data_IF_520323587654
#
_entry.id   IF_520323587654
#
_cell.length_a   1.000
_cell.length_b   1.000
_cell.length_c   1.000
_cell.angle_alpha   90.00
_cell.angle_beta   90.00
_cell.angle_gamma   90.00
#
_symmetry.space_group_name_H-M   'P 1'
#
loop_
_entity.id
_entity.type
_entity.pdbx_description
1 polymer ?
#
# COMPACT_ATOMS: atom_id res chain seq x y z
N UNK A 1 35.27 -23.64 -24.53
CA UNK A 1 34.71 -22.42 -25.65
C UNK A 1 35.25 -23.36 -27.16
N UNK A 2 33.77 -23.71 -27.93
CA UNK A 2 34.13 -24.57 -28.88
C UNK A 2 33.72 -23.42 -29.85
N UNK A 3 33.98 -22.86 -30.80
CA UNK A 3 34.12 -22.38 -32.19
C UNK A 3 33.03 -23.32 -33.28
N UNK A 4 31.42 -22.82 -33.42
CA UNK A 4 31.31 -23.93 -34.30
C UNK A 4 30.83 -22.89 -35.53
N UNK A 5 31.73 -22.75 -36.98
CA UNK A 5 31.62 -22.40 -37.89
C UNK A 5 30.51 -23.47 -38.38
N UNK A 6 29.27 -23.05 -38.74
CA UNK A 6 28.68 -23.56 -40.00
C UNK A 6 28.35 -22.75 -41.27
N UNK A 7 28.20 -23.11 -42.36
CA UNK A 7 28.15 -22.99 -43.63
C UNK A 7 27.00 -23.52 -43.80
N UNK A 8 25.70 -22.75 -44.54
CA UNK A 8 25.29 -23.44 -45.15
C UNK A 8 25.04 -23.74 -46.31
N UNK A 9 24.70 -24.95 -46.43
CA UNK A 9 23.98 -26.00 -47.55
C UNK A 9 22.86 -26.86 -47.32
N UNK A 10 21.80 -26.13 -48.14
CA UNK A 10 20.08 -27.17 -47.37
C UNK A 10 19.77 -27.01 -46.54
N UNK A 11 18.70 -26.46 -46.66
CA UNK A 11 17.83 -25.24 -45.38
C UNK A 11 17.01 -26.76 -44.54
N UNK A 12 16.34 -26.32 -43.67
CA UNK A 12 15.56 -25.39 -43.16
C UNK A 12 15.07 -26.26 -41.25
N UNK A 13 16.02 -25.83 -40.15
CA UNK A 13 14.95 -26.89 -39.09
C UNK A 13 15.02 -25.81 -37.36
N UNK A 14 14.86 -24.18 -37.73
CA UNK A 14 14.74 -24.15 -36.65
C UNK A 14 13.68 -23.06 -36.89
N UNK A 15 13.02 -22.61 -36.28
CA UNK A 15 11.74 -21.79 -37.04
C UNK A 15 12.07 -20.23 -36.72
N UNK A 16 11.94 -19.23 -38.04
CA UNK A 16 11.89 -18.37 -38.62
C UNK A 16 10.51 -17.14 -37.83
N UNK A 17 10.91 -16.13 -37.55
CA UNK A 17 10.72 -14.71 -38.45
C UNK A 17 11.15 -13.54 -37.98
N UNK A 18 12.54 -13.39 -38.06
CA UNK A 18 12.64 -13.01 -39.33
C UNK A 18 14.33 -13.10 -39.85
N UNK A 19 14.38 -14.12 -40.90
CA UNK A 19 15.60 -14.36 -41.80
C UNK A 19 15.70 -13.10 -42.19
N UNK A 20 17.08 -12.74 -43.09
CA UNK A 20 17.08 -11.89 -44.33
C UNK A 20 16.51 -13.32 -45.24
N UNK A 21 15.38 -12.71 -45.07
CA UNK A 21 14.73 -13.84 -46.71
C UNK A 21 15.48 -13.49 -48.18
N UNK A 22 15.94 -14.87 -47.91
CA UNK A 22 16.46 -15.58 -49.10
C UNK A 22 17.73 -14.55 -50.53
N UNK A 23 17.81 -13.33 -50.10
CA UNK A 23 18.50 -12.40 -51.20
C UNK A 23 19.96 -12.51 -50.69
N UNK A 24 20.59 -12.98 -49.72
CA UNK A 24 21.53 -12.52 -49.51
C UNK A 24 22.72 -13.95 -48.70
N UNK A 25 23.52 -14.69 -49.84
CA UNK A 25 24.76 -16.06 -49.42
C UNK A 25 25.32 -14.93 -48.08
N UNK A 26 25.36 -14.92 -46.92
CA UNK A 26 26.55 -14.68 -46.11
C UNK A 26 26.63 -15.09 -45.00
N UNK A 27 28.01 -15.20 -44.55
CA UNK A 27 28.70 -15.52 -42.89
C UNK A 27 28.06 -14.91 -41.81
N UNK A 28 27.66 -15.60 -41.19
CA UNK A 28 26.68 -15.36 -39.89
C UNK A 28 27.09 -15.92 -38.56
N UNK A 29 26.92 -15.14 -37.24
CA UNK A 29 27.76 -16.07 -35.87
C UNK A 29 26.35 -15.91 -35.21
N UNK A 30 25.81 -17.23 -34.58
CA UNK A 30 24.76 -17.51 -33.52
C UNK A 30 24.96 -16.98 -32.35
N UNK A 31 24.32 -16.79 -31.38
CA UNK A 31 25.05 -16.89 -30.17
C UNK A 31 23.26 -17.86 -29.61
N UNK A 32 23.68 -19.26 -29.18
CA UNK A 32 22.00 -19.89 -28.61
C UNK A 32 22.52 -20.31 -27.28
N UNK A 33 21.19 -20.03 -26.50
CA UNK A 33 20.51 -20.60 -25.33
C UNK A 33 19.58 -21.73 -26.13
N UNK A 34 19.25 -22.54 -24.65
CA UNK A 34 18.15 -23.91 -24.92
C UNK A 34 16.69 -23.10 -25.61
N UNK A 35 16.63 -22.50 -25.14
CA UNK A 35 15.15 -21.18 -25.89
C UNK A 35 14.94 -19.76 -26.69
N UNK A 36 16.59 -18.96 -26.52
CA UNK A 36 16.63 -18.36 -27.25
C UNK A 36 17.76 -18.01 -27.95
N UNK A 37 17.70 -17.18 -28.96
CA UNK A 37 19.24 -16.91 -29.85
C UNK A 37 19.13 -15.38 -30.04
N UNK A 38 20.63 -15.32 -30.84
CA UNK A 38 20.86 -13.64 -31.16
C UNK A 38 21.80 -14.17 -32.57
N UNK A 39 21.27 -13.49 -33.16
CA UNK A 39 22.56 -13.47 -34.82
C UNK A 39 22.79 -12.68 -35.57
N UNK A 40 23.87 -12.55 -35.99
CA UNK A 40 24.18 -11.56 -37.11
C UNK A 40 24.87 -11.66 -38.45
N UNK A 41 24.97 -10.88 -38.81
CA UNK A 41 26.04 -11.69 -40.24
C UNK A 41 27.59 -10.81 -39.57
N UNK A 42 28.84 -11.49 -39.84
CA UNK A 42 30.34 -11.31 -39.55
C UNK A 42 29.98 -10.01 -40.17
N UNK A 43 31.22 -9.25 -39.48
CA UNK A 43 31.87 -7.72 -39.72
C UNK A 43 30.77 -6.63 -38.68
N UNK A 44 31.38 -5.40 -38.90
CA UNK A 44 31.15 -4.30 -38.27
C UNK A 44 29.55 -4.42 -38.60
N UNK A 45 29.13 -3.17 -37.65
CA UNK A 45 27.44 -2.80 -37.36
C UNK A 45 27.39 -2.29 -38.71
N UNK A 46 28.31 -1.24 -39.04
CA UNK A 46 27.98 -0.43 -40.31
C UNK A 46 28.21 -0.98 -41.73
N UNK A 47 28.56 -2.32 -41.65
CA UNK A 47 29.27 -2.80 -42.97
C UNK A 47 27.98 -3.16 -44.05
N UNK A 48 27.16 -2.23 -44.74
CA UNK A 48 26.46 -2.77 -46.14
C UNK A 48 27.38 -2.34 -47.32
N UNK A 49 27.32 -4.11 -47.55
CA UNK A 49 27.77 -4.59 -48.90
C UNK A 49 27.14 -3.74 -49.96
N UNK A 50 28.11 -3.27 -50.68
CA UNK A 50 27.51 -1.90 -51.91
C UNK A 50 26.86 -3.21 -52.91
N UNK A 51 25.48 -2.99 -52.90
CA UNK A 51 24.61 -3.35 -53.74
C UNK A 51 23.96 -4.79 -52.93
N UNK A 52 23.99 -4.86 -51.98
CA UNK A 52 22.85 -5.94 -50.99
C UNK A 52 22.37 -4.40 -50.28
N UNK A 53 20.79 -4.69 -50.72
CA UNK A 53 20.13 -3.52 -50.16
C UNK A 53 19.59 -4.55 -48.38
N UNK A 54 19.79 -3.86 -47.75
CA UNK A 54 19.61 -3.91 -46.09
C UNK A 54 19.37 -5.51 -45.78
N UNK A 55 20.49 -6.00 -45.16
CA UNK A 55 21.29 -6.90 -43.95
C UNK A 55 21.22 -6.42 -42.92
N UNK A 56 19.73 -6.43 -42.48
CA UNK A 56 18.99 -6.16 -41.07
C UNK A 56 20.02 -6.64 -39.96
N UNK A 57 20.23 -5.79 -38.81
CA UNK A 57 20.93 -6.32 -37.58
C UNK A 57 20.24 -6.79 -36.34
N UNK A 58 19.67 -7.59 -35.71
CA UNK A 58 19.57 -8.25 -34.45
C UNK A 58 20.08 -7.40 -33.53
N UNK A 59 19.42 -6.57 -32.78
CA UNK A 59 20.19 -5.78 -31.69
C UNK A 59 19.43 -6.34 -30.36
N UNK A 60 18.40 -6.97 -30.53
CA UNK A 60 18.00 -7.65 -29.05
C UNK A 60 17.05 -8.38 -29.63
N UNK A 61 16.90 -10.04 -29.17
CA UNK A 61 16.08 -10.69 -29.06
C UNK A 61 15.36 -11.08 -27.55
N UNK A 62 13.74 -11.65 -27.56
CA UNK A 62 13.32 -11.67 -26.31
C UNK A 62 12.51 -12.99 -26.21
N UNK A 63 12.27 -13.81 -25.74
CA UNK A 63 11.63 -14.77 -25.54
C UNK A 63 10.51 -15.04 -24.65
N UNK A 64 9.40 -15.47 -24.52
CA UNK A 64 8.59 -15.69 -23.35
C UNK A 64 8.23 -17.20 -22.87
N UNK A 65 8.75 -18.13 -22.49
CA UNK A 65 7.96 -19.08 -21.41
C UNK A 65 7.27 -18.81 -20.40
N UNK A 66 6.27 -20.21 -20.25
CA UNK A 66 5.07 -20.40 -18.90
C UNK A 66 5.53 -21.36 -18.35
N UNK A 67 6.63 -22.06 -18.63
CA UNK A 67 7.16 -23.64 -18.34
C UNK A 67 8.30 -23.72 -17.69
N UNK A 68 8.40 -23.82 -16.57
CA UNK A 68 9.42 -23.93 -14.97
C UNK A 68 10.62 -24.70 -15.96
N UNK A 69 10.46 -25.84 -16.27
CA UNK A 69 11.61 -27.01 -16.99
C UNK A 69 12.03 -25.93 -18.24
N UNK A 70 11.44 -25.13 -18.87
CA UNK A 70 11.93 -24.61 -20.12
C UNK A 70 13.13 -23.64 -19.21
N UNK A 71 13.29 -22.92 -18.98
CA UNK A 71 14.28 -21.71 -17.99
C UNK A 71 15.61 -22.33 -17.90
N UNK A 72 16.21 -21.20 -18.05
CA UNK A 72 17.75 -21.98 -17.63
C UNK A 72 18.04 -21.65 -16.05
N UNK A 73 17.15 -20.44 -15.31
CA UNK A 73 17.66 -19.97 -13.92
C UNK A 73 16.43 -20.73 -12.69
N UNK A 74 15.44 -20.69 -13.74
CA UNK A 74 14.12 -20.92 -12.64
C UNK A 74 13.43 -22.28 -13.03
N UNK A 75 14.37 -23.54 -13.05
CA UNK A 75 13.32 -24.62 -12.92
C UNK A 75 13.01 -24.95 -11.75
N UNK A 76 13.25 -24.91 -10.53
CA UNK A 76 12.99 -24.57 -9.23
C UNK A 76 11.43 -24.31 -8.96
N UNK A 77 10.56 -23.60 -10.09
CA UNK A 77 9.71 -22.62 -9.03
C UNK A 77 8.77 -23.27 -9.20
N UNK A 78 7.76 -23.83 -9.03
CA UNK A 78 6.40 -24.50 -8.94
C UNK A 78 5.35 -23.49 -8.96
N UNK A 79 5.37 -22.34 -8.87
CA UNK A 79 4.48 -21.46 -8.83
C UNK A 79 5.15 -20.75 -10.44
N UNK A 80 5.56 -20.56 -11.31
CA UNK A 80 6.00 -19.79 -12.43
C UNK A 80 4.95 -19.08 -12.96
N UNK A 81 4.85 -17.97 -13.27
CA UNK A 81 3.45 -17.28 -14.05
C UNK A 81 4.24 -17.07 -15.63
N UNK A 82 5.31 -16.47 -15.96
CA UNK A 82 5.84 -16.30 -16.62
C UNK A 82 7.71 -15.92 -16.45
N UNK A 83 8.37 -16.14 -17.63
CA UNK A 83 9.84 -16.11 -17.73
C UNK A 83 10.21 -15.64 -19.05
N UNK A 84 10.94 -14.37 -18.96
CA UNK A 84 11.24 -13.78 -20.21
C UNK A 84 12.98 -14.24 -20.30
N UNK A 85 13.67 -14.77 -21.30
CA UNK A 85 14.74 -14.59 -21.75
C UNK A 85 15.32 -13.45 -23.19
N UNK A 86 15.79 -12.45 -22.26
CA UNK A 86 16.38 -11.32 -23.12
C UNK A 86 17.74 -11.34 -23.71
N UNK A 87 17.89 -11.47 -24.99
CA UNK A 87 19.59 -11.23 -25.30
C UNK A 87 19.74 -10.11 -26.34
N UNK A 88 20.66 -9.66 -25.52
CA UNK A 88 20.73 -8.00 -26.54
C UNK A 88 22.54 -8.07 -27.10
N UNK A 89 22.58 -7.47 -28.15
CA UNK A 89 23.86 -7.26 -28.35
C UNK A 89 24.60 -6.48 -27.48
N UNK A 90 26.09 -6.74 -27.75
CA UNK A 90 27.60 -5.97 -26.60
C UNK A 90 27.24 -4.05 -27.18
N UNK A 91 27.48 -3.60 -26.24
CA UNK A 91 27.35 -2.26 -26.05
C UNK A 91 28.85 -1.59 -27.38
N UNK A 92 29.53 -2.32 -27.01
CA UNK A 92 31.02 -2.43 -27.77
C UNK A 92 30.99 -2.52 -28.99
N UNK A 93 29.65 -3.31 -29.77
CA UNK A 93 29.36 -3.94 -31.05
C UNK A 93 28.72 -2.73 -31.80
N UNK A 94 27.62 -2.18 -31.01
CA UNK A 94 26.47 -0.99 -31.35
C UNK A 94 27.43 0.08 -31.71
N UNK A 95 28.44 -0.22 -30.50
CA UNK A 95 29.07 1.18 -30.91
C UNK A 95 30.37 1.01 -31.60
N UNK A 96 30.27 0.30 -32.86
CA UNK A 96 31.01 0.16 -33.73
C UNK A 96 32.79 -0.14 -33.23
N UNK A 97 32.90 -0.66 -32.47
CA UNK A 97 34.54 -1.05 -31.87
C UNK A 97 34.45 -2.46 -31.70
N UNK A 98 33.97 -2.52 -31.74
CA UNK A 98 34.19 -4.74 -32.38
C UNK A 98 33.30 -5.10 -33.76
N UNK A 99 34.01 -6.12 -33.88
CA UNK A 99 32.63 -7.04 -35.08
C UNK A 99 32.26 -7.91 -34.55
N UNK A 100 31.36 -8.46 -35.08
CA UNK A 100 29.89 -9.38 -34.31
C UNK A 100 30.71 -10.58 -33.98
N UNK A 101 31.36 -11.29 -34.83
CA UNK A 101 32.32 -12.50 -34.59
C UNK A 101 33.13 -12.32 -32.84
N UNK A 102 33.43 -11.26 -32.87
CA UNK A 102 34.55 -10.72 -31.42
C UNK A 102 33.64 -10.26 -30.46
N UNK A 103 32.30 -10.18 -30.86
CA UNK A 103 31.05 -9.62 -29.58
C UNK A 103 31.26 -10.73 -28.55
N UNK A 104 30.46 -10.08 -27.40
CA UNK A 104 29.98 -10.83 -26.55
C UNK A 104 28.06 -10.14 -26.27
N UNK A 105 26.96 -11.06 -26.56
CA UNK A 105 26.00 -10.25 -26.43
C UNK A 105 26.04 -10.76 -24.88
N UNK A 106 24.86 -10.06 -24.33
CA UNK A 106 24.58 -10.28 -22.54
C UNK A 106 23.38 -11.15 -22.56
N UNK A 107 22.94 -11.99 -22.00
CA UNK A 107 21.64 -12.66 -21.72
C UNK A 107 21.22 -12.17 -20.69
N UNK A 108 19.86 -11.89 -20.00
CA UNK A 108 19.34 -11.47 -18.69
C UNK A 108 17.99 -12.34 -19.01
N UNK A 109 17.64 -13.58 -17.60
CA UNK A 109 16.35 -14.12 -17.53
C UNK A 109 15.86 -13.82 -16.75
N UNK A 110 14.57 -13.08 -16.88
CA UNK A 110 13.43 -12.43 -15.45
C UNK A 110 12.12 -13.51 -15.65
N UNK A 111 12.07 -13.67 -14.46
CA UNK A 111 10.64 -14.66 -14.14
C UNK A 111 9.79 -13.73 -12.71
N UNK A 112 8.79 -13.85 -13.27
CA UNK A 112 7.39 -13.31 -12.72
C UNK A 112 6.79 -14.91 -11.73
N UNK A 113 6.29 -15.03 -10.75
CA UNK A 113 6.09 -16.19 -10.06
C UNK A 113 5.14 -15.50 -9.09
N UNK A 114 4.10 -17.01 -8.86
CA UNK A 114 3.40 -16.61 -7.50
C UNK A 114 4.27 -16.57 -6.36
N UNK A 115 4.02 -15.95 -4.82
CA UNK A 115 4.43 -15.93 -3.63
C UNK A 115 3.52 -15.57 -2.44
N UNK A 116 3.98 -15.64 -1.41
CA UNK A 116 3.15 -15.70 -0.14
C UNK A 116 4.30 -14.47 0.76
N UNK A 117 3.77 -13.21 0.62
CA UNK A 117 5.03 -12.36 1.58
C UNK A 117 3.94 -11.58 2.63
N UNK A 118 5.06 -11.82 3.78
CA UNK A 118 4.70 -10.92 4.84
C UNK A 118 5.24 -9.90 4.82
N UNK A 119 4.33 -8.61 5.67
CA UNK A 119 4.81 -7.59 5.66
C UNK A 119 4.84 -6.91 7.22
N UNK A 120 5.45 -6.11 7.47
CA UNK A 120 5.19 -4.96 8.63
C UNK A 120 4.64 -3.92 8.39
N UNK A 121 3.58 -3.33 8.05
CA UNK A 121 2.47 -2.56 7.96
C UNK A 121 2.66 -1.44 8.66
N UNK A 122 2.44 0.10 8.44
CA UNK A 122 2.44 1.20 9.94
C UNK A 122 2.08 2.42 8.87
N UNK A 123 1.05 3.18 9.23
CA UNK A 123 0.18 3.88 9.08
C UNK A 123 0.79 5.14 9.72
N UNK A 124 0.79 5.90 9.25
CA UNK A 124 1.37 7.59 9.80
C UNK A 124 0.79 8.62 8.83
N UNK A 125 -0.26 9.53 9.93
CA UNK A 125 -0.66 10.79 8.28
C UNK A 125 -0.95 10.03 7.48
N UNK A 126 -1.72 9.51 7.36
CA UNK A 126 -2.47 8.44 5.92
C UNK A 126 -1.57 7.92 4.91
N UNK A 127 -0.86 8.12 5.50
CA UNK A 127 0.61 7.28 4.32
C UNK A 127 0.70 5.66 5.11
N UNK A 128 0.82 4.46 4.13
CA UNK A 128 0.94 3.12 4.78
C UNK A 128 2.33 3.30 4.31
N UNK A 129 3.22 2.89 5.03
CA UNK A 129 4.93 2.16 5.26
C UNK A 129 4.77 1.23 5.42
N UNK A 130 4.93 0.44 4.59
CA UNK A 130 4.93 -1.30 4.59
C UNK A 130 6.91 -1.82 4.53
N UNK A 131 7.13 -2.83 4.96
CA UNK A 131 8.12 -3.58 4.91
C UNK A 131 8.48 -4.83 4.64
N UNK A 132 8.79 -5.87 4.03
CA UNK A 132 8.82 -6.98 3.90
C UNK A 132 10.01 -7.52 4.85
N UNK A 133 9.30 -9.17 5.50
CA UNK A 133 9.59 -9.31 6.55
C UNK A 133 10.16 -10.75 6.14
N UNK A 134 9.31 -11.17 4.82
CA UNK A 134 9.44 -12.91 4.13
C UNK A 134 8.65 -12.91 3.23
N UNK A 135 9.30 -13.32 2.22
CA UNK A 135 8.49 -14.16 0.72
C UNK A 135 9.16 -15.62 0.54
N UNK A 136 7.49 -16.25 0.22
CA UNK A 136 7.93 -17.97 0.31
C UNK A 136 7.20 -18.18 -1.07
N UNK A 137 7.16 -19.18 -1.96
CA UNK A 137 6.96 -19.63 -3.76
C UNK A 137 6.47 -21.07 -3.58
N UNK A 138 6.76 -21.68 -2.40
CA UNK A 138 6.44 -23.03 -2.21
C UNK A 138 4.98 -23.59 -2.10
N UNK A 139 4.86 -24.10 -3.04
CA UNK A 139 3.43 -25.08 -3.69
C UNK A 139 3.12 -26.26 -2.73
N UNK A 140 1.89 -26.16 -1.75
CA UNK A 140 1.37 -27.53 -1.48
C UNK A 140 1.71 -28.80 -2.57
N UNK A 141 2.30 -29.81 -2.51
CA UNK A 141 2.30 -30.81 -3.18
C UNK A 141 1.24 -31.44 -3.87
N UNK A 142 0.24 -31.91 -2.94
CA UNK A 142 -0.86 -32.10 -3.03
C UNK A 142 -2.55 -30.98 -3.86
N UNK A 143 -1.62 -29.42 -4.29
CA UNK A 143 -2.64 -28.82 -4.69
C UNK A 143 -2.96 -28.58 -6.03
N UNK A 144 -3.69 -27.93 -6.69
CA UNK A 144 -4.14 -27.65 -7.58
C UNK A 144 -4.17 -28.99 -8.42
N UNK A 145 -4.27 -29.92 -8.77
CA UNK A 145 -4.83 -31.30 -9.16
C UNK A 145 -5.87 -30.96 -10.34
N UNK A 146 -6.34 -32.11 -11.15
CA UNK A 146 -7.16 -31.93 -12.02
C UNK A 146 -8.66 -31.55 -11.22
N UNK A 147 -9.52 -31.40 -11.77
CA UNK A 147 -10.81 -30.86 -11.08
C UNK A 147 -12.04 -32.18 -12.15
N UNK A 148 -12.59 -32.89 -11.38
CA UNK A 148 -13.52 -33.70 -11.89
C UNK A 148 -14.57 -33.22 -12.19
N UNK A 149 -14.95 -32.41 -11.67
CA UNK A 149 -16.56 -31.46 -11.79
C UNK A 149 -16.44 -30.42 -13.06
N UNK A 150 -15.55 -30.48 -13.34
CA UNK A 150 -14.96 -29.66 -14.87
C UNK A 150 -16.04 -30.00 -16.09
N UNK A 151 -16.82 -29.01 -16.81
CA UNK A 151 -18.11 -29.24 -17.37
C UNK A 151 -17.01 -29.50 -19.03
N UNK A 152 -16.10 -29.09 -18.29
CA UNK A 152 -15.45 -29.46 -20.38
C UNK A 152 -15.19 -30.69 -20.69
N UNK A 153 -14.78 -31.57 -19.74
CA UNK A 153 -14.27 -32.63 -20.01
C UNK A 153 -15.10 -33.66 -18.70
N UNK A 154 -16.28 -34.37 -18.47
CA UNK A 154 -16.44 -35.06 -17.87
C UNK A 154 -16.36 -36.55 -18.53
N UNK A 155 -15.26 -37.93 -17.73
CA UNK A 155 -15.07 -38.90 -18.50
C UNK A 155 -13.66 -38.19 -19.56
N UNK A 156 -12.72 -37.27 -19.06
CA UNK A 156 -11.66 -37.69 -19.70
C UNK A 156 -10.32 -38.74 -18.70
N UNK A 157 -10.56 -40.12 -19.70
CA UNK A 157 -9.71 -41.51 -18.99
C UNK A 157 -8.19 -40.76 -19.30
N UNK A 158 -7.49 -40.42 -18.48
CA UNK A 158 -6.31 -39.62 -18.45
C UNK A 158 -5.83 -38.28 -18.34
N UNK A 159 -7.07 -38.00 -17.88
CA UNK A 159 -6.78 -36.03 -17.53
C UNK A 159 -5.65 -36.03 -16.08
N UNK A 160 -5.84 -37.10 -15.11
CA UNK A 160 -4.93 -37.05 -13.94
C UNK A 160 -3.39 -36.85 -14.48
N UNK A 161 -3.11 -38.37 -15.66
CA UNK A 161 -2.06 -38.69 -15.82
C UNK A 161 -1.42 -37.41 -16.78
N UNK A 162 -2.20 -36.88 -17.40
CA UNK A 162 -1.80 -35.65 -18.35
C UNK A 162 -1.22 -34.27 -17.20
N UNK A 163 -1.94 -33.91 -16.43
CA UNK A 163 -2.10 -33.14 -15.48
C UNK A 163 -0.39 -33.58 -14.56
N UNK A 164 -0.36 -34.60 -14.75
CA UNK A 164 0.89 -35.27 -13.79
C UNK A 164 2.02 -34.74 -14.76
N UNK A 165 1.65 -34.62 -16.12
CA UNK A 165 2.88 -34.73 -17.25
C UNK A 165 3.36 -33.45 -17.21
N UNK A 166 2.49 -32.53 -16.90
CA UNK A 166 2.66 -31.10 -17.06
C UNK A 166 3.88 -30.49 -15.68
N UNK A 167 3.79 -31.90 -14.61
CA UNK A 167 4.40 -31.19 -13.48
C UNK A 167 4.05 -29.54 -12.98
N UNK A 168 5.18 -28.69 -13.00
CA UNK A 168 5.00 -27.15 -12.58
C UNK A 168 3.85 -26.63 -13.16
N UNK A 169 3.81 -26.98 -14.41
CA UNK A 169 3.48 -26.05 -15.59
C UNK A 169 1.84 -25.36 -14.58
N UNK A 170 2.02 -24.22 -14.73
CA UNK A 170 0.08 -23.73 -14.04
C UNK A 170 -0.87 -23.69 -14.85
N UNK A 171 -0.40 -23.19 -16.55
CA UNK A 171 -1.43 -23.28 -17.53
C UNK A 171 -1.84 -24.14 -18.53
N UNK A 172 -3.28 -24.66 -18.45
CA UNK A 172 -3.72 -25.32 -19.04
C UNK A 172 -4.74 -25.32 -19.88
N UNK A 173 -5.40 -24.92 -21.10
CA UNK A 173 -6.14 -24.56 -21.51
C UNK A 173 -7.20 -25.88 -22.08
N UNK A 174 -6.77 -26.85 -21.77
CA UNK A 174 -7.38 -28.18 -21.66
C UNK A 174 -8.06 -28.58 -20.72
N UNK A 175 -7.58 -28.42 -19.25
CA UNK A 175 -8.25 -29.24 -18.11
C UNK A 175 -8.19 -28.01 -17.09
N UNK A 176 -9.42 -27.99 -16.30
CA UNK A 176 -9.28 -27.22 -15.45
C UNK A 176 -8.83 -27.96 -14.23
N UNK A 177 -8.06 -27.48 -13.13
CA UNK A 177 -7.57 -27.82 -11.91
C UNK A 177 -8.18 -27.18 -10.49
N UNK A 178 -8.44 -27.64 -9.56
CA UNK A 178 -8.44 -27.16 -8.15
C UNK A 178 -7.54 -26.23 -7.83
N UNK A 179 -8.13 -25.41 -6.87
CA UNK A 179 -7.20 -24.13 -6.75
C UNK A 179 -5.77 -24.30 -6.01
N UNK A 180 -4.77 -23.40 -6.25
CA UNK A 180 -3.67 -23.82 -5.96
C UNK A 180 -3.52 -23.49 -4.49
N UNK A 181 -2.06 -24.17 -3.84
CA UNK A 181 -2.03 -23.82 -2.34
C UNK A 181 -0.87 -23.69 -2.22
N UNK A 182 -0.49 -22.06 -2.23
CA UNK A 182 0.86 -21.88 -1.12
C UNK A 182 1.09 -21.80 0.19
N UNK A 183 2.75 -22.07 0.51
CA UNK A 183 2.35 -22.76 2.03
C UNK A 183 3.78 -21.77 2.44
N UNK A 184 3.61 -21.23 3.46
CA UNK A 184 4.69 -20.58 4.59
C UNK A 184 5.30 -21.42 5.50
N UNK A 185 6.49 -22.27 5.32
CA UNK A 185 7.13 -23.42 6.13
C UNK A 185 7.20 -22.63 7.35
N UNK A 186 6.83 -23.26 8.47
CA UNK A 186 6.97 -22.97 9.74
C UNK A 186 8.08 -23.24 10.38
N UNK A 187 9.29 -23.99 9.94
CA UNK A 187 10.71 -23.72 10.12
C UNK A 187 11.63 -22.66 9.37
N UNK A 188 10.85 -21.70 8.74
CA UNK A 188 11.20 -20.24 8.29
C UNK A 188 10.71 -19.39 8.18
N UNK A 189 9.52 -19.37 9.56
CA UNK A 189 8.86 -18.13 9.80
C UNK A 189 8.22 -18.84 11.38
N UNK A 190 9.48 -19.09 12.11
CA UNK A 190 8.83 -19.75 13.48
C UNK A 190 9.49 -18.39 14.67
N UNK A 191 9.80 -17.44 13.72
CA UNK A 191 9.68 -15.76 14.73
C UNK A 191 8.72 -15.20 14.43
N UNK A 192 7.13 -15.97 13.61
CA UNK A 192 6.19 -15.02 13.12
C UNK A 192 5.27 -16.04 14.46
N UNK A 193 4.06 -14.89 14.66
CA UNK A 193 2.98 -15.28 15.35
C UNK A 193 2.40 -16.36 15.72
N UNK A 194 2.16 -17.24 16.29
CA UNK A 194 1.71 -18.84 16.25
C UNK A 194 0.40 -18.62 15.26
N UNK A 195 -0.39 -17.68 15.46
CA UNK A 195 -1.68 -17.77 14.56
C UNK A 195 -1.55 -17.28 13.24
N UNK A 196 -0.27 -17.05 12.88
CA UNK A 196 -0.09 -16.35 11.28
C UNK A 196 -0.54 -17.41 10.40
N UNK A 197 -1.82 -17.21 9.46
CA UNK A 197 -1.77 -18.06 8.43
C UNK A 197 -0.84 -18.59 7.95
N UNK A 198 -0.75 -19.77 7.53
CA UNK A 198 0.37 -20.33 6.68
C UNK A 198 0.21 -21.17 4.88
N UNK A 199 -1.34 -20.79 4.79
CA UNK A 199 -1.85 -21.23 3.95
C UNK A 199 -2.46 -20.75 3.26
N UNK A 200 -2.12 -20.37 1.98
CA UNK A 200 -3.36 -19.53 0.68
C UNK A 200 -3.61 -19.94 -0.46
N UNK A 201 -4.94 -20.12 -0.19
CA UNK A 201 -5.76 -20.61 -1.78
C UNK A 201 -5.66 -19.51 -2.81
N UNK A 202 -4.91 -19.36 -4.07
CA UNK A 202 -5.17 -19.30 -5.47
C UNK A 202 -6.12 -19.76 -6.34
N UNK A 203 -7.13 -19.06 -6.72
CA UNK A 203 -7.81 -19.67 -7.65
C UNK A 203 -7.50 -20.01 -9.03
N UNK A 204 -8.21 -21.73 -9.75
CA UNK A 204 -7.25 -21.93 -10.77
C UNK A 204 -8.10 -20.55 -12.18
N UNK A 205 -9.28 -19.93 -11.56
CA UNK A 205 -9.48 -18.74 -12.52
C UNK A 205 -8.69 -17.92 -12.61
N UNK A 206 -8.22 -17.25 -11.71
CA UNK A 206 -7.17 -16.34 -11.46
C UNK A 206 -5.73 -16.67 -12.07
N UNK A 207 -5.70 -17.91 -11.81
CA UNK A 207 -4.10 -18.31 -12.74
C UNK A 207 -4.33 -18.29 -14.04
N UNK A 208 -5.45 -18.98 -14.50
CA UNK A 208 -6.10 -18.94 -15.93
C UNK A 208 -5.78 -17.99 -16.75
N UNK A 209 -6.56 -16.70 -15.73
CA UNK A 209 -6.80 -15.60 -16.28
C UNK A 209 -5.66 -14.67 -16.64
N UNK A 210 -5.02 -14.97 -15.32
CA UNK A 210 -3.39 -14.06 -15.60
C UNK A 210 -2.37 -14.30 -16.40
N UNK A 211 -2.40 -15.95 -16.35
CA UNK A 211 -1.42 -16.35 -17.46
C UNK A 211 -2.34 -16.01 -18.63
N UNK A 212 -2.97 -16.28 -19.24
CA UNK A 212 -3.96 -16.07 -20.40
C UNK A 212 -3.91 -14.26 -20.93
N UNK A 213 -3.91 -13.77 -19.72
CA UNK A 213 -3.27 -12.02 -20.15
C UNK A 213 -2.02 -11.91 -20.32
N UNK A 214 -0.98 -12.27 -19.34
CA UNK A 214 -0.23 -12.56 -19.74
C UNK A 214 0.60 -13.19 -21.50
N UNK A 215 0.33 -14.22 -21.89
CA UNK A 215 0.40 -14.69 -23.06
C UNK A 215 -0.23 -13.60 -23.99
N UNK A 216 -1.63 -13.45 -23.68
CA UNK A 216 -1.83 -12.28 -24.89
C UNK A 216 -1.22 -11.08 -25.25
N UNK A 217 -0.54 -10.54 -23.97
CA UNK A 217 0.41 -9.24 -23.99
C UNK A 217 1.94 -9.53 -24.37
N UNK A 218 2.52 -11.16 -24.25
CA UNK A 218 3.50 -10.73 -25.02
C UNK A 218 3.34 -12.02 -26.17
N UNK A 219 2.15 -12.00 -27.37
CA UNK A 219 2.04 -12.05 -28.38
C UNK A 219 2.39 -11.38 -29.42
N UNK A 220 2.82 -11.46 -30.42
CA UNK A 220 2.79 -10.80 -32.06
C UNK A 220 1.90 -11.40 -32.59
N UNK A 221 1.36 -10.22 -32.85
CA UNK A 221 0.38 -9.86 -33.90
C UNK A 221 0.69 -10.15 -35.36
N UNK A 222 0.99 -11.84 -36.01
CA UNK A 222 1.50 -11.63 -37.41
C UNK A 222 0.19 -11.93 -38.05
N UNK A 223 -0.28 -11.28 -39.37
CA UNK A 223 -0.98 -11.57 -39.89
C UNK A 223 -0.04 -12.72 -41.09
N UNK A 224 0.09 -14.08 -40.54
CA UNK A 224 0.56 -15.15 -41.59
C UNK A 224 -0.45 -15.37 -42.50
N UNK A 225 0.03 -15.09 -43.83
CA UNK A 225 -0.85 -15.18 -45.08
C UNK A 225 -2.26 -15.69 -44.93
N UNK A 226 -3.38 -15.21 -44.97
CA UNK A 226 -4.73 -15.43 -44.91
C UNK A 226 -4.76 -16.54 -44.06
N UNK A 227 -4.54 -17.01 -42.89
CA UNK A 227 -4.83 -17.94 -41.97
C UNK A 227 -5.58 -17.27 -41.44
N UNK A 228 -6.52 -17.15 -40.44
CA UNK A 228 -7.82 -16.80 -39.85
C UNK A 228 -6.27 -16.62 -38.46
N UNK A 229 -6.45 -15.62 -37.53
CA UNK A 229 -5.81 -15.74 -36.27
C UNK A 229 -7.36 -16.31 -35.10
N UNK A 230 -6.86 -17.26 -34.89
CA UNK A 230 -8.27 -18.08 -34.60
C UNK A 230 -8.15 -19.29 -34.97
N UNK A 231 -7.80 -20.57 -34.46
CA UNK A 231 -7.85 -21.57 -35.17
C UNK A 231 -6.77 -23.06 -34.55
N UNK A 232 -5.59 -22.43 -34.93
CA UNK A 232 -4.78 -22.57 -33.81
C UNK A 232 -5.25 -23.71 -33.32
N UNK A 233 -5.83 -24.79 -32.66
CA UNK A 233 -6.03 -25.20 -31.32
C UNK A 233 -4.49 -25.02 -30.41
N UNK A 234 -4.72 -24.87 -29.50
CA UNK A 234 -3.31 -24.06 -28.88
C UNK A 234 -3.23 -25.90 -28.22
N UNK A 235 -2.91 -26.73 -29.35
CA UNK A 235 -2.88 -28.68 -28.90
C UNK A 235 -1.35 -28.82 -28.99
N UNK A 236 -0.73 -27.89 -29.25
CA UNK A 236 0.68 -28.57 -29.25
C UNK A 236 1.63 -27.84 -28.18
N UNK A 237 1.97 -28.55 -26.84
CA UNK A 237 2.76 -28.73 -26.08
C UNK A 237 4.21 -28.46 -26.08
N UNK A 238 4.42 -28.78 -27.27
CA UNK A 238 6.02 -28.77 -28.05
C UNK A 238 6.27 -27.55 -28.50
N UNK A 239 5.65 -26.48 -29.27
CA UNK A 239 6.31 -25.73 -30.08
C UNK A 239 6.11 -24.14 -29.77
N UNK A 240 5.14 -24.12 -28.38
CA UNK A 240 4.97 -22.53 -28.49
C UNK A 240 6.27 -21.53 -27.85
N UNK A 241 7.23 -21.36 -28.45
CA UNK A 241 8.15 -20.34 -27.75
C UNK A 241 7.37 -18.84 -28.48
N UNK A 242 6.90 -18.27 -28.29
CA UNK A 242 6.07 -16.78 -28.61
C UNK A 242 7.70 -15.95 -28.43
N UNK A 243 8.28 -15.90 -29.48
CA UNK A 243 9.12 -14.76 -30.07
C UNK A 243 8.95 -13.62 -30.00
N UNK A 244 9.29 -12.79 -28.69
CA UNK A 244 8.80 -11.19 -28.88
C UNK A 244 8.85 -10.41 -29.48
N UNK A 245 10.38 -10.42 -29.82
CA UNK A 245 10.93 -9.58 -30.54
C UNK A 245 12.39 -10.31 -31.15
N UNK A 246 12.15 -9.43 -32.76
CA UNK A 246 12.75 -9.85 -33.88
C UNK A 246 13.23 -8.78 -34.70
N UNK A 247 14.46 -8.66 -35.71
CA UNK A 247 15.10 -7.70 -35.80
C UNK A 247 14.62 -6.59 -36.70
N UNK A 248 13.17 -6.64 -36.62
CA UNK A 248 12.22 -5.40 -37.12
C UNK A 248 11.44 -4.65 -36.24
N UNK A 249 12.17 -3.27 -35.54
CA UNK A 249 11.63 -2.02 -34.72
C UNK A 249 10.29 -1.31 -35.90
N UNK A 250 9.60 -2.07 -35.79
CA UNK A 250 8.05 -1.50 -37.00
C UNK A 250 6.92 -1.75 -35.81
N UNK A 251 5.99 -1.47 -36.04
CA UNK A 251 5.12 -1.05 -34.85
C UNK A 251 3.96 -2.51 -35.05
N UNK A 252 4.54 -3.23 -35.31
CA UNK A 252 3.93 -4.99 -35.31
C UNK A 252 4.53 -5.58 -33.61
N UNK A 253 5.77 -5.14 -33.37
CA UNK A 253 5.87 -5.09 -31.95
C UNK A 253 5.48 -5.04 -30.70
N UNK A 254 4.91 -6.44 -29.52
CA UNK A 254 4.35 -6.16 -28.81
C UNK A 254 4.66 -4.84 -27.87
N UNK A 255 4.32 -4.25 -27.29
CA UNK A 255 4.83 -2.88 -26.87
C UNK A 255 5.69 -3.27 -25.18
N UNK A 256 6.07 -4.31 -24.73
CA UNK A 256 6.93 -4.79 -24.18
C UNK A 256 8.17 -5.03 -24.37
N UNK A 257 8.48 -5.10 -26.18
CA UNK A 257 10.13 -5.27 -26.64
C UNK A 257 10.38 -3.82 -26.54
N UNK A 258 9.62 -2.93 -26.54
CA UNK A 258 10.09 -1.71 -26.36
C UNK A 258 10.19 -0.93 -25.41
N UNK A 259 9.75 -1.83 -24.36
CA UNK A 259 10.24 -1.79 -22.72
C UNK A 259 11.66 -2.34 -22.40
N UNK A 260 11.39 -3.63 -22.73
CA UNK A 260 13.09 -4.35 -22.24
C UNK A 260 13.96 -3.65 -23.65
N UNK A 261 13.89 -2.99 -24.76
CA UNK A 261 14.88 -2.20 -25.41
C UNK A 261 15.71 -1.11 -24.42
N UNK A 262 14.74 -0.33 -23.92
CA UNK A 262 14.79 1.13 -23.62
C UNK A 262 15.12 0.76 -21.80
N UNK A 263 14.83 -0.45 -20.94
CA UNK A 263 15.35 -0.64 -19.79
C UNK A 263 16.97 -1.00 -19.46
N UNK A 264 17.42 -0.06 -18.83
CA UNK A 264 18.92 0.21 -18.73
C UNK A 264 18.94 -0.73 -17.43
N UNK A 265 18.04 -1.07 -16.46
CA UNK A 265 18.22 -2.26 -15.41
C UNK A 265 17.11 -3.19 -15.56
N UNK A 266 16.87 -4.16 -16.05
CA UNK A 266 16.25 -5.26 -16.45
C UNK A 266 15.44 -6.02 -14.81
N UNK A 267 16.63 -5.94 -14.00
CA UNK A 267 15.90 -6.26 -12.42
C UNK A 267 15.78 -5.43 -11.64
N UNK A 268 15.37 -4.15 -12.18
CA UNK A 268 14.43 -3.06 -11.65
C UNK A 268 13.38 -2.97 -12.32
N UNK A 269 13.37 -3.38 -13.57
CA UNK A 269 11.58 -3.22 -14.32
C UNK A 269 10.81 -4.45 -13.58
N UNK A 270 11.53 -5.39 -14.09
CA UNK A 270 10.62 -6.82 -13.45
C UNK A 270 10.55 -6.59 -11.90
N UNK A 271 10.95 -5.99 -11.16
CA UNK A 271 10.56 -5.73 -9.68
C UNK A 271 9.92 -4.74 -9.39
N UNK A 272 9.58 -3.85 -10.58
CA UNK A 272 8.65 -2.86 -10.63
C UNK A 272 7.57 -3.28 -10.73
N UNK A 273 7.62 -4.48 -12.18
CA UNK A 273 6.45 -4.91 -12.79
C UNK A 273 5.46 -6.25 -11.77
N UNK A 274 6.60 -6.52 -10.63
CA UNK A 274 5.71 -7.40 -9.76
C UNK A 274 5.55 -6.55 -8.86
N UNK A 275 5.57 -5.69 -8.67
CA UNK A 275 4.87 -5.00 -7.30
C UNK A 275 3.98 -3.83 -7.80
N UNK A 276 3.87 -3.53 -9.58
CA UNK A 276 2.66 -2.93 -9.60
C UNK A 276 1.21 -4.51 -10.05
N UNK A 277 1.99 -5.86 -10.44
CA UNK A 277 0.85 -6.54 -10.02
C UNK A 277 0.53 -7.37 -8.90
N UNK A 278 1.19 -7.09 -7.74
CA UNK A 278 1.28 -7.20 -6.68
C UNK A 278 -0.04 -6.15 -5.67
N UNK A 279 0.13 -4.76 -6.29
CA UNK A 279 -0.80 -3.80 -5.92
C UNK A 279 -2.21 -3.79 -6.64
N UNK A 280 -2.24 -4.53 -7.80
CA UNK A 280 -2.91 -4.90 -8.39
C UNK A 280 -4.26 -6.01 -7.53
N UNK A 281 -3.44 -7.08 -6.95
CA UNK A 281 -3.99 -8.35 -6.57
C UNK A 281 -4.38 -7.66 -5.56
N UNK A 282 -3.85 -6.75 -4.31
CA UNK A 282 -4.16 -6.15 -3.02
C UNK A 282 -5.41 -5.14 -3.18
N UNK A 283 -5.41 -4.35 -4.43
CA UNK A 283 -6.62 -3.44 -4.75
C UNK A 283 -7.39 -4.11 -4.73
N UNK A 284 -7.40 -5.11 -5.70
CA UNK A 284 -8.85 -5.79 -5.93
C UNK A 284 -9.42 -6.75 -5.41
N UNK A 285 -8.68 -7.07 -4.07
CA UNK A 285 -9.25 -7.82 -3.43
C UNK A 285 -10.08 -6.96 -2.05
N UNK A 286 -11.79 -7.95 -1.93
CA UNK A 286 -12.56 -7.05 -0.86
C UNK A 286 -12.34 -7.41 0.40
N UNK A 287 -11.22 -8.11 0.88
CA UNK A 287 -11.07 -8.23 2.18
C UNK A 287 -9.82 -7.38 2.57
N UNK A 288 -10.19 -6.24 4.05
CA UNK A 288 -9.79 -5.75 4.29
C UNK A 288 -8.72 -5.84 6.17
N UNK A 289 -7.75 -5.76 6.07
CA UNK A 289 -6.88 -6.31 7.07
C UNK A 289 -7.44 -5.09 8.54
N UNK A 290 -7.80 -5.66 9.71
CA UNK A 290 -8.06 -4.40 10.66
C UNK A 290 -6.91 -4.26 11.27
N UNK A 291 -6.61 -2.86 11.78
CA UNK A 291 -5.46 -2.25 12.04
C UNK A 291 -5.88 -1.50 13.31
N UNK A 292 -5.21 -1.10 14.10
CA UNK A 292 -5.51 -0.35 15.27
C UNK A 292 -4.95 1.05 15.02
N UNK A 293 -5.43 1.90 15.26
CA UNK A 293 -5.38 2.98 14.66
C UNK A 293 -5.46 3.79 16.00
N UNK A 294 -3.83 4.98 16.23
CA UNK A 294 -4.01 5.50 16.93
C UNK A 294 -4.51 6.95 16.76
N UNK A 295 -5.10 7.65 17.57
CA UNK A 295 -5.67 8.98 17.61
C UNK A 295 -5.39 9.60 18.44
N UNK A 296 -4.53 11.24 18.11
CA UNK A 296 -4.56 12.22 19.12
C UNK A 296 -5.75 12.71 19.65
N UNK A 297 -5.94 12.64 20.99
CA UNK A 297 -7.03 12.95 21.82
C UNK A 297 -6.40 14.52 22.99
N UNK A 298 -6.96 14.88 23.20
CA UNK A 298 -7.03 15.89 24.28
C UNK A 298 -7.42 15.24 25.44
N UNK A 299 -6.37 14.62 26.09
CA UNK A 299 -7.23 14.80 27.92
C UNK A 299 -6.42 15.54 28.56
N UNK A 300 -7.49 16.27 29.27
CA UNK A 300 -7.56 17.50 30.14
C UNK A 300 -7.15 17.01 31.25
N UNK A 301 -6.33 17.29 31.87
CA UNK A 301 -6.57 16.90 33.20
C UNK A 301 -6.61 18.20 34.44
N UNK A 302 -7.28 17.97 34.87
CA UNK A 302 -8.09 19.32 36.21
C UNK A 302 -7.33 19.17 37.50
N UNK A 303 -6.69 20.27 37.55
CA UNK A 303 -6.06 20.21 38.96
C UNK A 303 -6.81 20.88 39.66
N UNK A 304 -7.22 19.55 40.79
CA UNK A 304 -8.16 20.23 42.36
C UNK A 304 -7.95 21.20 42.93
N UNK A 305 -6.76 21.22 43.16
CA UNK A 305 -5.78 22.49 44.08
C UNK A 305 -6.28 23.55 43.94
N UNK A 306 -6.34 24.48 42.77
CA UNK A 306 -6.54 25.53 42.68
C UNK A 306 -8.20 25.48 43.16
N UNK A 307 -8.65 24.80 43.15
CA UNK A 307 -10.80 25.32 43.97
C UNK A 307 -10.04 25.39 45.10
N UNK A 308 -9.13 25.23 45.94
CA UNK A 308 -8.64 25.11 47.85
C UNK A 308 -9.00 26.35 47.99
N UNK A 309 -8.30 27.15 47.12
CA UNK A 309 -8.38 28.78 47.83
C UNK A 309 -9.89 29.15 47.43
N UNK A 310 -10.97 29.55 46.29
CA UNK A 310 -12.09 29.94 46.62
C UNK A 310 -12.89 28.86 47.48
N UNK A 311 -12.68 27.57 48.28
CA UNK A 311 -13.24 26.79 49.12
C UNK A 311 -12.67 27.67 50.00
N UNK A 312 -11.69 27.86 50.78
CA UNK A 312 -11.18 28.58 51.92
C UNK A 312 -11.71 29.80 52.07
N UNK A 313 -12.05 30.42 51.00
CA UNK A 313 -12.08 31.76 51.59
C UNK A 313 -13.91 32.18 51.78
N UNK A 314 -14.69 31.22 50.81
CA UNK A 314 -16.14 30.61 51.46
C UNK A 314 -16.26 30.03 52.73
N UNK A 315 -15.74 29.22 53.21
CA UNK A 315 -15.93 28.72 54.38
C UNK A 315 -15.22 30.14 55.45
N UNK A 316 -14.50 30.78 55.58
CA UNK A 316 -13.90 32.00 56.19
C UNK A 316 -15.13 32.65 56.31
N UNK A 317 -15.44 33.08 55.06
CA UNK A 317 -16.82 34.42 55.38
C UNK A 317 -17.76 33.42 55.55
N UNK A 318 -18.22 32.21 55.55
CA UNK A 318 -19.09 31.74 56.36
C UNK A 318 -19.75 31.66 57.69
N UNK A 319 -18.16 31.28 58.44
CA UNK A 319 -17.56 31.14 59.85
C UNK A 319 -17.83 33.08 60.29
N UNK A 320 -17.41 33.62 59.45
CA UNK A 320 -17.36 35.67 59.72
C UNK A 320 -18.65 35.74 60.03
N UNK A 321 -19.58 35.28 59.39
CA UNK A 321 -21.16 35.88 59.03
C UNK A 321 -21.75 34.93 60.82
N UNK A 322 -21.55 33.44 61.05
CA UNK A 322 -21.94 32.77 61.59
C UNK A 322 -21.34 33.33 63.36
N UNK A 323 -20.12 33.65 63.36
CA UNK A 323 -19.31 34.41 64.67
C UNK A 323 -20.01 35.96 64.79
N UNK A 324 -20.19 36.27 63.64
CA UNK A 324 -20.96 37.62 64.18
C UNK A 324 -22.27 37.67 64.74
N UNK A 325 -23.27 36.59 64.44
CA UNK A 325 -24.70 36.82 64.65
C UNK A 325 -24.72 36.30 66.22
N UNK A 326 -23.52 34.91 66.57
CA UNK A 326 -23.15 34.62 67.76
C UNK A 326 -22.95 35.88 68.58
N UNK A 327 -21.91 36.86 68.58
CA UNK A 327 -21.70 38.02 68.74
C UNK A 327 -22.52 38.71 69.03
N UNK A 328 -23.54 39.39 68.32
CA UNK A 328 -24.25 40.03 68.24
C UNK A 328 -25.89 39.38 69.13
N UNK A 329 -25.96 38.12 69.28
CA UNK A 329 -26.69 38.12 69.96
C UNK A 329 -26.44 37.94 71.32
N UNK A 330 -25.06 37.26 71.40
CA UNK A 330 -24.87 37.31 73.19
C UNK A 330 -24.95 38.27 73.64
N UNK A 331 -24.33 39.48 72.78
CA UNK A 331 -24.03 41.46 73.54
C UNK A 331 -25.65 42.02 73.49
N UNK A 332 -26.72 41.04 73.30
CA UNK A 332 -28.13 41.51 73.18
C UNK A 332 -28.38 42.67 72.67
N UNK A 333 -27.66 43.01 71.20
CA UNK A 333 -27.88 44.22 70.39
C UNK A 333 -29.00 44.20 69.93
N UNK A 334 -29.48 45.59 70.14
CA UNK A 334 -31.22 45.39 69.65
C UNK A 334 -30.86 45.58 67.77
N UNK A 335 -31.99 44.74 67.19
CA UNK A 335 -31.92 44.84 65.54
C UNK A 335 -32.21 46.18 65.05
N UNK A 336 -31.71 47.23 65.16
CA UNK A 336 -31.60 48.32 64.49
C UNK A 336 -32.18 48.59 63.13
N UNK A 337 -32.19 47.52 62.13
CA UNK A 337 -32.78 47.67 60.99
C UNK A 337 -33.56 48.69 60.08
N UNK A 338 -34.44 48.97 61.05
CA UNK A 338 -35.45 50.30 60.73
C UNK A 338 -35.28 51.75 61.84
N UNK A 339 -34.75 51.81 62.67
CA UNK A 339 -34.34 52.99 63.36
C UNK A 339 -33.96 53.88 62.99
N UNK A 340 -34.70 55.26 62.94
CA UNK A 340 -33.78 56.75 62.18
C UNK A 340 -33.57 57.27 63.71
N UNK A 341 -33.71 56.61 64.80
CA UNK A 341 -33.58 57.20 66.18
C UNK A 341 -32.46 57.16 66.39
N UNK A 342 -31.27 56.73 65.99
CA UNK A 342 -29.93 57.87 66.27
C UNK A 342 -29.38 58.85 65.31
N UNK A 343 -30.14 59.05 64.41
CA UNK A 343 -29.60 60.18 63.37
C UNK A 343 -30.96 61.09 64.46
N UNK A 344 -31.42 60.94 64.40
CA UNK A 344 -32.95 62.07 65.56
C UNK A 344 -32.22 62.14 66.79
N UNK A 345 -31.59 61.50 67.56
CA UNK A 345 -31.21 61.46 69.16
C UNK A 345 -29.90 62.44 68.93
N UNK A 346 -29.25 62.46 67.61
CA UNK A 346 -28.32 63.58 67.95
C UNK A 346 -28.17 64.79 67.81
N UNK A 347 -29.98 65.21 67.28
CA UNK A 347 -30.43 66.81 66.71
C UNK A 347 -30.98 67.42 68.05
N UNK A 348 -31.29 66.15 68.96
CA UNK A 348 -32.21 67.52 70.05
C UNK A 348 -30.76 67.67 71.11
N UNK A 349 -31.31 69.07 72.37
CA UNK A 349 -30.44 69.27 73.39
C UNK A 349 -30.05 68.07 74.11
N UNK A 350 -29.15 68.42 75.14
CA UNK A 350 -28.70 67.92 76.24
C UNK A 350 -30.08 67.11 77.03
N UNK A 351 -30.49 68.30 77.90
CA UNK A 351 -31.98 67.82 78.55
C UNK A 351 -32.76 66.78 77.65
N UNK A 352 -33.36 66.95 76.76
CA UNK A 352 -34.02 66.57 76.11
C UNK A 352 -33.74 64.42 75.33
N UNK A 353 -32.31 64.81 75.33
CA UNK A 353 -31.56 63.67 74.97
C UNK A 353 -31.62 62.76 76.16
N UNK A 354 -31.31 63.17 77.52
CA UNK A 354 -31.38 62.96 78.98
C UNK A 354 -33.24 62.20 78.95
N UNK A 355 -34.01 62.84 79.06
CA UNK A 355 -35.28 62.43 79.10
C UNK A 355 -35.53 61.74 78.59
N UNK A 356 -35.18 61.12 77.08
CA UNK A 356 -35.12 60.52 76.59
C UNK A 356 -34.97 59.46 76.78
N UNK A 357 -33.43 59.33 77.26
CA UNK A 357 -32.77 57.68 77.68
C UNK A 357 -33.10 57.39 79.28
N UNK A 358 -33.95 58.36 79.68
CA UNK A 358 -34.29 57.29 80.83
C UNK A 358 -35.81 57.05 80.73
N UNK A 359 -36.32 57.62 79.87
CA UNK A 359 -38.13 57.33 79.40
C UNK A 359 -38.14 55.90 78.31
N UNK A 360 -37.23 55.53 77.63
CA UNK A 360 -36.57 54.67 76.43
C UNK A 360 -36.79 53.21 77.78
N UNK A 361 -36.30 53.40 79.12
CA UNK A 361 -37.05 51.85 79.82
C UNK A 361 -38.22 51.38 79.52
N UNK A 362 -39.20 52.24 79.04
CA UNK A 362 -40.64 52.10 79.54
C UNK A 362 -41.18 51.66 78.20
N UNK A 363 -41.61 50.61 78.01
CA UNK A 363 -42.50 50.49 76.36
C UNK A 363 -43.71 51.18 75.84
N UNK A 364 -43.24 51.89 75.20
CA UNK A 364 -44.59 52.83 74.62
C UNK A 364 -44.65 53.64 75.60
N UNK A 365 -43.90 55.12 75.44
CA UNK A 365 -44.02 56.52 76.29
C UNK A 365 -44.34 57.32 74.73
N UNK A 366 -44.90 58.31 74.54
CA UNK A 366 -44.94 59.09 73.22
C UNK A 366 -44.32 60.20 74.12
N UNK A 367 -43.67 60.76 73.48
CA UNK A 367 -42.88 61.98 73.84
C UNK A 367 -43.38 62.94 72.57
N UNK A 368 -44.31 64.19 72.81
CA UNK A 368 -44.51 65.24 71.49
C UNK A 368 -43.31 66.17 72.15
N UNK A 369 -42.61 66.99 70.98
CA UNK A 369 -41.96 67.30 70.77
C UNK A 369 -42.28 68.54 70.01
N UNK A 370 -42.03 69.65 70.23
CA UNK A 370 -42.13 71.26 69.46
C UNK A 370 -40.41 71.96 69.22
N UNK A 371 -40.79 72.57 67.76
CA UNK A 371 -39.61 73.31 67.09
C UNK A 371 -39.67 74.76 68.21
N UNK A 372 -38.34 74.79 68.72
CA UNK A 372 -38.35 75.86 69.58
C UNK A 372 -37.14 76.47 68.63
N UNK A 373 -36.85 77.86 69.05
CA UNK A 373 -35.53 78.99 68.72
C UNK A 373 -34.88 79.44 69.67
N UNK A 374 -33.31 78.67 69.70
CA UNK A 374 -32.57 78.63 70.08
C UNK A 374 -31.82 80.32 70.35
N UNK A 375 -31.37 80.33 71.09
CA UNK A 375 -30.56 81.96 71.39
C UNK A 375 -29.95 82.83 70.36
N UNK A 376 -29.44 81.30 69.27
CA UNK A 376 -28.74 81.82 68.19
C UNK A 376 -29.78 81.63 66.82
N UNK A 377 -30.34 81.86 66.77
CA UNK A 377 -31.49 82.14 66.06
C UNK A 377 -32.01 80.74 64.94
N UNK A 378 -31.38 79.55 65.24
CA UNK A 378 -31.51 78.20 65.20
C UNK A 378 -33.13 77.22 65.54
N UNK A 379 -33.72 76.37 64.58
CA UNK A 379 -34.63 75.85 65.05
C UNK A 379 -34.16 74.57 65.72
N UNK A 380 -34.49 74.53 66.76
CA UNK A 380 -33.86 72.73 67.53
C UNK A 380 -35.45 72.26 68.01
N UNK A 381 -35.61 71.06 68.14
CA UNK A 381 -36.77 70.22 68.61
C UNK A 381 -35.99 69.79 70.00
N UNK A 382 -37.12 70.74 70.92
CA UNK A 382 -37.48 70.56 72.43
C UNK A 382 -38.19 69.45 72.82
N UNK A 383 -38.40 69.26 73.68
CA UNK A 383 -39.58 68.22 74.17
C UNK A 383 -40.77 68.89 74.96
N UNK A 384 -41.94 68.52 74.52
CA UNK A 384 -42.97 69.28 75.41
C UNK A 384 -43.58 68.75 76.40
N UNK A 385 -43.15 69.44 77.42
CA UNK A 385 -43.66 68.99 79.23
C UNK A 385 -45.17 69.04 79.01
#
# INVERSE_FOLDING_TARGET
MQYIRRYGSKGTNIPIPGTPTDYSRGEFVAFNLPYGNIRNYIGPLNNVEPGKANAQRTYMTANSTFQANRTLSFQHLDTLLMAILVMRASDDWLASKVVWEDTKPTATECALYLCANAYQSTSENNVVKEHLLGSWAQRTPDSYKYNPDSAYFQDNPGADAWVESLGSELYDARVNRTDLQLVIPEKMSADYPADMRRHFNVSHSFIFSAIGYLISYTKRDLPIYGLPVGSGNVTAPDETWDMLGVPWLNDEMPPIVDALWNSTNLTVTFDNVARSLTNQIRSSSPDRHQGKLQKWTLHVHVDWAYLAYPVTILVAGILYVVLTIIESTRLRLPVWKESALPTLLHGFDDDTQRLLREDGKTAQSRTLVRFERDEKDCLRLVAQQ
#
